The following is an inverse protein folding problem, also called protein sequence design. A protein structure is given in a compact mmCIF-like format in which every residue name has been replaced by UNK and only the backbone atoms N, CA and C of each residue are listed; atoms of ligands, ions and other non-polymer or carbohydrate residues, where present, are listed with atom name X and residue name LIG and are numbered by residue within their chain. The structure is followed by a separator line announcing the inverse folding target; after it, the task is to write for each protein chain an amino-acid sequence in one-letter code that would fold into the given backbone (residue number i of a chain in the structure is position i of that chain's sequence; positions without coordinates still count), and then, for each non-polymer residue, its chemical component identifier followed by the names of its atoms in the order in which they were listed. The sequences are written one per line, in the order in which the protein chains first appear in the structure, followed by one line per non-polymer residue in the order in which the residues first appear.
data_IF_484557496474
#
_entry.id   IF_484557496474
#
_cell.length_a   1.000
_cell.length_b   1.000
_cell.length_c   1.000
_cell.angle_alpha   90.00
_cell.angle_beta   90.00
_cell.angle_gamma   90.00
#
_symmetry.space_group_name_H-M   'P 1'
#
loop_
_entity.id
_entity.type
_entity.pdbx_description
1 polymer ?
#
# COMPACT_ATOMS: atom_id res chain seq x y z
N UNK A 1 0.64 15.50 -14.70
CA UNK A 1 -0.58 16.14 -15.73
C UNK A 1 -1.55 15.77 -15.12
N UNK A 2 -2.25 16.56 -14.67
CA UNK A 2 -3.94 16.03 -14.33
C UNK A 2 -4.17 17.62 -13.60
N UNK A 3 -4.55 18.38 -14.12
CA UNK A 3 -4.91 19.80 -14.06
C UNK A 3 -6.01 19.65 -12.72
N UNK A 4 -5.82 21.35 -12.18
CA UNK A 4 -6.84 21.74 -11.08
C UNK A 4 -7.99 22.24 -12.14
N UNK A 5 -9.21 21.96 -11.92
CA UNK A 5 -10.39 22.84 -12.21
C UNK A 5 -10.93 23.50 -11.24
N UNK A 6 -11.10 24.85 -11.31
CA UNK A 6 -11.27 26.11 -10.69
C UNK A 6 -12.86 26.36 -11.29
N UNK A 7 -13.98 26.17 -10.16
CA UNK A 7 -15.35 26.28 -10.54
C UNK A 7 -16.09 27.17 -9.58
N UNK A 8 -15.97 28.69 -9.69
CA UNK A 8 -16.89 29.31 -9.51
C UNK A 8 -18.53 29.74 -9.21
N UNK A 9 -18.89 29.62 -8.42
CA UNK A 9 -20.22 30.60 -8.01
C UNK A 9 -21.97 30.18 -8.88
N UNK A 10 -22.81 31.12 -8.44
CA UNK A 10 -23.33 31.67 -7.10
C UNK A 10 -24.46 31.05 -6.25
N UNK A 11 -25.12 31.18 -5.38
CA UNK A 11 -26.41 31.60 -5.10
C UNK A 11 -26.93 32.15 -3.40
N UNK A 12 -27.42 33.50 -3.56
CA UNK A 12 -27.66 34.45 -2.87
C UNK A 12 -28.55 33.62 -1.55
N UNK A 13 -28.48 34.55 -0.27
CA UNK A 13 -29.58 35.38 0.71
C UNK A 13 -29.24 36.06 1.40
N UNK A 14 -29.58 37.49 1.68
CA UNK A 14 -30.13 38.40 2.53
C UNK A 14 -28.97 38.82 3.96
N UNK A 15 -28.63 39.55 3.63
CA UNK A 15 -28.27 41.11 4.70
C UNK A 15 -28.91 40.79 6.42
N UNK A 16 -27.98 41.60 7.16
CA UNK A 16 -28.08 42.32 8.17
C UNK A 16 -26.57 43.22 8.34
N UNK A 17 -27.15 44.50 8.22
CA UNK A 17 -26.68 45.91 8.59
C UNK A 17 -26.19 45.55 10.00
N UNK A 18 -24.53 45.75 10.25
CA UNK A 18 -24.15 46.43 11.81
C UNK A 18 -23.13 46.88 11.74
N UNK A 19 -23.28 48.20 12.10
CA UNK A 19 -21.77 48.92 12.09
C UNK A 19 -21.83 49.07 13.86
N UNK A 20 -20.02 48.79 14.71
CA UNK A 20 -19.40 48.87 15.65
C UNK A 20 -18.89 47.93 16.63
N UNK A 21 -18.11 48.13 17.05
CA UNK A 21 -17.81 47.46 18.53
C UNK A 21 -16.61 46.70 18.90
N UNK A 22 -15.45 47.05 19.39
CA UNK A 22 -14.40 46.20 19.56
C UNK A 22 -14.33 44.92 20.88
N UNK A 23 -13.47 44.11 20.49
CA UNK A 23 -13.27 43.57 21.90
C UNK A 23 -13.69 41.85 22.32
N UNK A 24 -13.15 40.62 22.01
CA UNK A 24 -12.26 40.35 23.04
C UNK A 24 -12.00 38.25 22.65
N UNK A 25 -11.16 37.69 22.77
CA UNK A 25 -10.73 36.75 23.30
C UNK A 25 -11.05 35.02 22.18
N UNK A 26 -9.91 35.10 21.57
CA UNK A 26 -9.85 33.85 21.07
C UNK A 26 -8.72 34.16 20.07
N UNK A 27 -7.72 33.95 20.74
CA UNK A 27 -6.12 33.46 20.19
C UNK A 27 -6.01 31.85 20.39
N UNK A 28 -6.99 31.81 19.09
CA UNK A 28 -6.41 29.98 18.90
C UNK A 28 -5.28 29.74 18.16
N UNK A 29 -4.12 30.36 18.42
CA UNK A 29 -3.15 30.55 17.57
C UNK A 29 -1.52 29.76 18.32
N UNK A 30 -1.97 28.37 17.36
CA UNK A 30 -0.75 27.23 17.25
C UNK A 30 -0.26 27.21 16.59
N UNK A 31 1.06 28.21 16.84
CA UNK A 31 2.46 28.18 15.95
C UNK A 31 3.05 26.83 16.09
N UNK A 32 2.96 25.87 15.06
CA UNK A 32 3.99 24.92 14.90
C UNK A 32 5.60 25.90 14.43
N UNK A 33 6.44 25.70 15.33
CA UNK A 33 7.63 26.33 15.48
C UNK A 33 8.68 25.74 14.48
N UNK A 34 8.88 23.84 14.62
CA UNK A 34 9.48 23.15 13.47
C UNK A 34 8.79 21.97 13.83
N UNK A 35 8.89 21.48 12.40
CA UNK A 35 8.61 19.68 12.39
C UNK A 35 9.62 18.92 11.75
N UNK A 36 9.93 17.69 12.26
CA UNK A 36 10.76 17.07 11.54
C UNK A 36 9.61 15.54 11.37
N UNK A 37 9.25 15.26 10.47
CA UNK A 37 8.54 14.44 9.90
C UNK A 37 9.27 13.00 9.89
N UNK A 38 9.34 11.78 10.12
CA UNK A 38 9.82 10.56 10.12
C UNK A 38 8.71 9.72 9.34
N UNK A 39 8.12 8.83 8.05
CA UNK A 39 8.06 8.08 7.77
C UNK A 39 8.46 7.06 7.17
N UNK A 40 7.93 5.72 7.11
CA UNK A 40 8.49 4.92 6.58
C UNK A 40 7.42 4.55 5.08
N UNK A 41 7.96 4.62 4.19
CA UNK A 41 7.13 4.47 3.05
C UNK A 41 7.22 2.76 2.16
N UNK A 42 6.36 2.16 1.86
CA UNK A 42 6.26 0.85 1.09
C UNK A 42 6.22 1.49 -0.46
N UNK A 43 6.37 0.73 -1.45
CA UNK A 43 5.41 0.66 -2.78
C UNK A 43 4.68 -0.38 -2.60
N UNK A 44 3.49 0.41 -3.14
CA UNK A 44 2.14 -0.44 -3.26
C UNK A 44 1.71 -0.83 -4.53
N UNK A 45 2.57 -1.99 -4.43
CA UNK A 45 3.00 -3.45 -5.41
C UNK A 45 2.01 -4.60 -4.47
N UNK A 46 0.82 -4.48 -5.03
CA UNK A 46 -0.30 -5.65 -4.62
C UNK A 46 0.57 -6.54 -4.78
N UNK A 47 0.94 -7.30 -3.58
CA UNK A 47 1.33 -8.34 -3.00
C UNK A 47 0.74 -9.52 -3.40
N UNK A 48 -0.44 -9.50 -3.62
CA UNK A 48 -0.96 -10.59 -4.98
C UNK A 48 -0.76 -10.84 -6.02
N UNK A 49 0.30 -10.01 -6.51
CA UNK A 49 0.97 -10.62 -7.78
C UNK A 49 2.68 -10.61 -7.80
N UNK A 50 3.25 -11.55 -8.03
CA UNK A 50 4.73 -12.15 -8.01
C UNK A 50 5.44 -11.47 -8.70
N UNK A 51 6.36 -10.67 -7.86
CA UNK A 51 7.01 -9.92 -9.08
C UNK A 51 8.14 -10.56 -10.18
N UNK A 52 8.02 -11.40 -10.22
CA UNK A 52 9.06 -12.67 -11.21
C UNK A 52 8.26 -12.54 -12.19
N UNK A 53 6.83 -13.19 -12.08
CA UNK A 53 6.29 -13.79 -12.93
C UNK A 53 4.43 -12.97 -13.30
N UNK A 54 4.84 -12.03 -12.69
CA UNK A 54 2.93 -11.14 -12.89
C UNK A 54 1.81 -11.57 -12.71
N UNK A 55 1.83 -12.80 -12.42
CA UNK A 55 0.94 -13.57 -11.53
C UNK A 55 0.14 -13.55 -10.27
N UNK A 56 -1.11 -14.38 -9.96
CA UNK A 56 -1.56 -14.13 -8.39
C UNK A 56 -0.41 -15.58 -7.98
N UNK A 57 0.03 -14.84 -6.54
CA UNK A 57 1.12 -15.49 -5.70
C UNK A 57 0.25 -16.54 -5.46
N UNK A 58 0.19 -18.02 -5.65
CA UNK A 58 -0.45 -19.44 -5.11
C UNK A 58 1.33 -19.59 -3.96
N UNK A 59 1.21 -19.72 -3.05
CA UNK A 59 2.53 -20.52 -2.21
C UNK A 59 2.58 -21.81 -2.36
N UNK A 60 2.96 -22.61 -2.70
CA UNK A 60 3.09 -23.85 -3.04
C UNK A 60 4.40 -24.13 -1.39
N UNK A 61 3.42 -25.13 -0.74
CA UNK A 61 4.56 -26.11 0.45
C UNK A 61 5.40 -27.01 0.14
N UNK A 62 6.46 -27.57 0.36
CA UNK A 62 6.83 -28.90 0.15
C UNK A 62 6.77 -29.27 1.64
N UNK A 63 7.04 -31.05 1.83
CA UNK A 63 6.44 -32.08 2.72
C UNK A 63 8.40 -31.34 4.15
N UNK A 64 8.82 -31.01 3.33
CA UNK A 64 9.95 -30.26 4.20
C UNK A 64 9.23 -29.05 4.74
N UNK A 65 8.23 -28.04 4.86
CA UNK A 65 8.02 -27.30 5.65
C UNK A 65 8.52 -26.29 4.52
N UNK A 66 9.06 -25.83 3.82
CA UNK A 66 9.56 -24.71 2.76
C UNK A 66 8.44 -24.58 2.09
N UNK A 67 8.54 -23.06 2.25
CA UNK A 67 7.13 -22.21 1.11
C UNK A 67 7.65 -22.08 -0.40
N UNK A 68 8.04 -21.63 -1.27
CA UNK A 68 7.96 -20.91 -2.51
C UNK A 68 6.26 -20.30 -3.18
N UNK A 69 7.22 -19.79 -4.34
CA UNK A 69 5.76 -19.58 -5.42
C UNK A 69 5.64 -20.63 -6.10
N UNK A 70 4.51 -20.80 -5.91
CA UNK A 70 3.73 -22.01 -7.28
C UNK A 70 4.47 -21.38 -9.06
N UNK A 71 4.76 -20.17 -9.40
CA UNK A 71 5.28 -20.38 -10.43
C UNK A 71 6.54 -20.60 -11.01
N UNK A 72 7.76 -20.46 -9.41
CA UNK A 72 8.89 -20.76 -9.51
C UNK A 72 9.21 -21.98 -9.10
N UNK A 73 8.30 -22.40 -8.28
CA UNK A 73 9.08 -23.73 -8.20
C UNK A 73 8.24 -24.99 -9.41
N UNK A 74 7.45 -24.58 -9.86
CA UNK A 74 6.78 -25.36 -11.09
C UNK A 74 7.46 -24.93 -12.19
N UNK A 75 8.79 -23.94 -12.14
CA UNK A 75 9.78 -24.43 -13.26
C UNK A 75 10.64 -24.85 -12.97
N UNK A 76 11.21 -24.80 -11.68
CA UNK A 76 12.62 -25.51 -11.13
C UNK A 76 12.47 -26.85 -10.93
N UNK A 77 11.05 -27.54 -10.99
CA UNK A 77 11.23 -28.91 -10.38
C UNK A 77 11.08 -29.88 -12.36
N UNK A 78 10.73 -28.78 -13.10
CA UNK A 78 11.32 -29.15 -14.27
C UNK A 78 12.66 -29.86 -14.73
N UNK A 79 13.35 -28.73 -13.90
CA UNK A 79 14.90 -29.36 -14.22
C UNK A 79 15.61 -30.08 -12.66
N UNK A 80 15.32 -29.67 -11.63
CA UNK A 80 15.82 -30.15 -10.11
C UNK A 80 14.36 -30.58 -9.50
N UNK A 81 14.22 -32.08 -9.60
CA UNK A 81 13.16 -32.24 -8.08
C UNK A 81 13.50 -32.67 -6.59
N UNK A 82 14.19 -31.13 -6.25
CA UNK A 82 15.08 -31.47 -5.28
C UNK A 82 14.65 -29.95 -4.47
N UNK A 83 14.32 -29.76 -3.14
CA UNK A 83 13.90 -28.45 -2.30
C UNK A 83 15.36 -27.64 -2.86
N UNK A 84 14.92 -26.75 -3.03
CA UNK A 84 16.12 -25.21 -3.31
C UNK A 84 17.05 -25.11 -1.77
N UNK A 85 15.92 -25.45 -0.81
CA UNK A 85 16.63 -25.15 0.43
C UNK A 85 17.28 -26.25 1.41
N UNK A 86 16.82 -27.81 1.14
CA UNK A 86 17.13 -28.39 1.66
C UNK A 86 17.51 -29.87 1.16
N UNK A 87 17.52 -30.05 -0.25
CA UNK A 87 18.15 -30.47 -1.30
C UNK A 87 17.16 -32.14 -0.91
N UNK A 88 16.08 -32.30 -0.02
CA UNK A 88 15.36 -33.27 -0.24
C UNK A 88 14.77 -33.20 -1.10
N UNK A 89 13.98 -34.76 -1.75
CA UNK A 89 13.23 -34.78 -2.95
C UNK A 89 11.86 -33.69 -2.81
N UNK A 90 11.55 -33.05 -3.58
CA UNK A 90 10.35 -31.76 -3.46
C UNK A 90 9.30 -32.79 -3.88
N UNK A 91 8.39 -32.90 -3.01
CA UNK A 91 6.81 -33.36 -2.75
C UNK A 91 5.49 -32.36 -2.25
N UNK A 92 5.24 -31.96 -2.79
CA UNK A 92 4.06 -30.61 -2.68
C UNK A 92 3.60 -31.20 -1.64
N UNK A 93 2.96 -30.81 -0.42
CA UNK A 93 2.29 -30.72 0.94
C UNK A 93 0.78 -30.44 0.57
N UNK A 94 0.74 -28.79 0.07
CA UNK A 94 -0.21 -27.64 0.29
C UNK A 94 0.14 -26.76 -0.89
N UNK A 95 -0.92 -26.26 -1.47
CA UNK A 95 -0.83 -24.74 -2.43
C UNK A 95 -2.07 -23.93 -1.74
N UNK A 96 -1.61 -22.87 -1.21
CA UNK A 96 -2.22 -21.64 -0.55
C UNK A 96 -2.57 -20.39 -1.58
N UNK A 97 -3.37 -19.93 -1.47
CA UNK A 97 -3.48 -18.22 -1.66
C UNK A 97 -2.50 -17.75 -0.90
#
# INVERSE_FOLDING_TARGET
MADVEDGEEPGVISSHSGSGGSKSGGDKMFSLKKWNAVAMWSWDVECDTCAICRVQVMVVWGECNHSFHNCCMSLWVKQNNRCPLCQQDWVVQRIGK
#
